data_IF_030025618034
#
_entry.id   IF_030025618034
#
_cell.length_a   1.000
_cell.length_b   1.000
_cell.length_c   1.000
_cell.angle_alpha   90.00
_cell.angle_beta   90.00
_cell.angle_gamma   90.00
#
_symmetry.space_group_name_H-M   'P 1'
#
loop_
_entity.id
_entity.type
_entity.pdbx_description
1 polymer ?
#
# COMPACT_ATOMS: atom_id res chain seq x y z
N UNK A 1 20.99 4.36 17.37
CA UNK A 1 19.94 3.85 18.39
C UNK A 1 18.70 4.36 18.02
N UNK A 2 18.49 5.46 18.54
CA UNK A 2 17.18 6.34 18.60
C UNK A 2 16.53 6.22 16.97
N UNK A 3 16.97 6.55 15.94
CA UNK A 3 16.80 6.93 14.42
C UNK A 3 16.10 5.52 14.09
N UNK A 4 17.17 4.64 14.59
CA UNK A 4 16.91 3.18 13.94
C UNK A 4 15.90 2.55 14.63
N UNK A 5 15.45 2.83 16.05
CA UNK A 5 14.47 2.52 16.73
C UNK A 5 12.96 2.75 15.77
N UNK A 6 12.74 3.92 15.46
CA UNK A 6 11.50 4.66 14.86
C UNK A 6 11.45 4.49 13.13
N UNK A 7 12.46 3.25 12.79
CA UNK A 7 12.11 3.28 11.44
C UNK A 7 11.93 1.80 11.44
N UNK A 8 12.11 1.47 12.43
CA UNK A 8 11.58 -0.32 12.82
C UNK A 8 10.30 -0.62 13.06
N UNK A 9 9.57 0.64 13.86
CA UNK A 9 8.52 1.01 14.23
C UNK A 9 7.82 1.08 12.64
N UNK A 10 8.00 1.89 11.97
CA UNK A 10 7.55 3.00 10.87
C UNK A 10 7.61 1.65 9.90
N UNK A 11 9.04 0.55 9.79
CA UNK A 11 8.28 -0.54 8.92
C UNK A 11 7.45 -1.61 9.02
N UNK A 12 7.46 -1.81 11.13
CA UNK A 12 6.13 -3.14 10.97
C UNK A 12 4.97 -2.20 10.75
N UNK A 13 4.21 -0.98 11.21
CA UNK A 13 3.34 -0.38 11.41
C UNK A 13 2.89 -0.34 9.56
N UNK A 14 3.93 -0.64 8.73
CA UNK A 14 3.52 -0.31 7.54
C UNK A 14 3.32 -1.06 6.56
N UNK A 15 4.40 -2.58 7.31
CA UNK A 15 3.85 -3.77 6.61
C UNK A 15 2.72 -4.55 6.55
N UNK A 16 1.84 -3.87 7.86
CA UNK A 16 0.80 -4.23 8.51
C UNK A 16 -0.50 -3.60 7.24
N UNK A 17 -0.11 -2.52 6.82
CA UNK A 17 -0.89 -1.77 6.35
C UNK A 17 -1.27 -1.80 4.80
N UNK A 18 0.48 -1.76 4.20
CA UNK A 18 0.21 -2.19 2.47
C UNK A 18 -0.62 -3.29 2.40
N UNK A 19 -0.93 -4.38 3.06
CA UNK A 19 -1.77 -5.71 2.31
C UNK A 19 -3.23 -4.54 1.65
N UNK A 20 -3.92 -3.24 2.69
CA UNK A 20 -5.18 -3.29 2.64
C UNK A 20 -5.60 -2.78 1.23
N UNK A 21 -5.04 -2.17 0.31
CA UNK A 21 -4.78 -2.10 -1.01
C UNK A 21 -5.73 -3.04 -2.03
N UNK A 22 -4.54 -3.97 -1.48
CA UNK A 22 -4.92 -5.25 -2.40
C UNK A 22 -5.46 -6.91 -1.79
N UNK A 23 -5.83 -6.50 -0.38
CA UNK A 23 -6.53 -7.32 0.64
C UNK A 23 -7.71 -6.51 0.38
N UNK A 24 -8.67 -6.68 -0.73
CA UNK A 24 -10.41 -6.50 -0.87
C UNK A 24 -10.73 -7.25 0.52
N UNK A 25 -10.41 -8.18 1.12
CA UNK A 25 -10.50 -9.14 2.28
C UNK A 25 -10.23 -8.46 3.39
N UNK A 26 -9.46 -7.64 3.27
CA UNK A 26 -9.09 -6.79 5.05
C UNK A 26 -10.40 -6.68 6.14
N UNK A 27 -11.28 -6.65 5.43
CA UNK A 27 -13.12 -6.14 6.24
C UNK A 27 -12.46 -4.85 6.62
N UNK A 28 -11.95 -3.99 6.02
CA UNK A 28 -11.48 -2.35 5.83
C UNK A 28 -12.43 -1.86 5.55
N UNK A 29 -13.48 -1.01 6.05
CA UNK A 29 -14.77 -0.15 5.00
C UNK A 29 -14.21 0.92 4.35
N UNK A 30 -14.89 1.00 3.30
CA UNK A 30 -14.96 2.73 2.65
C UNK A 30 -13.88 4.02 3.48
N UNK A 31 -14.78 4.02 4.21
CA UNK A 31 -14.50 5.39 5.24
C UNK A 31 -13.41 4.82 5.64
N UNK A 32 -12.38 3.44 5.95
CA UNK A 32 -11.12 3.28 6.60
C UNK A 32 -10.17 3.47 5.09
N UNK A 33 -10.61 2.76 3.99
CA UNK A 33 -9.97 3.29 3.01
C UNK A 33 -8.97 4.53 2.62
N UNK A 34 -10.80 5.69 2.36
CA UNK A 34 -11.32 7.03 2.52
C UNK A 34 -9.71 7.64 3.10
N UNK A 35 -10.10 7.38 4.78
CA UNK A 35 -9.03 7.79 5.88
C UNK A 35 -7.26 7.43 5.37
N UNK A 36 -7.16 6.35 4.66
CA UNK A 36 -5.64 5.67 4.87
C UNK A 36 -5.22 6.42 3.06
N UNK A 37 -5.87 6.94 2.09
CA UNK A 37 -5.78 7.48 0.81
C UNK A 37 -5.63 8.94 1.34
N UNK A 38 -4.52 9.75 0.90
CA UNK A 38 -4.26 11.04 0.79
C UNK A 38 -5.54 11.53 -0.18
N UNK A 39 -6.33 12.83 -0.09
CA UNK A 39 -6.86 13.19 -0.64
C UNK A 39 -6.25 13.71 -2.14
N UNK A 40 -4.93 13.90 -2.83
CA UNK A 40 -4.56 13.38 -3.41
C UNK A 40 -3.42 12.40 -4.49
N UNK A 41 -3.56 11.53 -3.46
CA UNK A 41 -3.28 10.23 -3.92
C UNK A 41 -3.76 9.24 -5.37
N UNK A 42 -2.97 9.08 -5.90
CA UNK A 42 -2.85 8.34 -7.22
C UNK A 42 -1.83 6.75 -7.39
N UNK A 43 -2.29 5.95 -8.21
CA UNK A 43 -1.93 4.55 -8.32
C UNK A 43 -1.33 4.24 -9.74
N UNK A 44 0.07 3.19 -10.05
CA UNK A 44 0.26 3.11 -11.30
C UNK A 44 -0.42 1.86 -11.33
N UNK A 45 -1.20 1.28 -12.11
CA UNK A 45 -1.23 -0.27 -11.73
C UNK A 45 -0.10 -1.09 -12.78
N UNK A 46 -0.45 -2.50 -12.93
CA UNK A 46 0.48 -3.26 -13.52
C UNK A 46 0.57 -2.78 -14.92
N UNK A 47 -0.68 -2.32 -15.55
CA UNK A 47 -0.64 -1.99 -17.00
C UNK A 47 0.29 -0.50 -17.14
N UNK A 48 0.66 -0.26 -16.81
CA UNK A 48 1.10 1.37 -16.61
C UNK A 48 0.50 2.56 -16.75
N UNK A 49 -1.49 2.18 -16.33
CA UNK A 49 -1.83 3.26 -16.40
C UNK A 49 -1.96 3.61 -14.81
N UNK A 50 -2.65 5.32 -15.30
CA UNK A 50 -2.28 6.11 -13.85
C UNK A 50 -3.92 5.87 -13.42
N UNK A 51 -4.68 5.95 -11.99
CA UNK A 51 -5.55 5.55 -11.73
C UNK A 51 -5.54 6.63 -10.27
N UNK A 52 -7.07 7.01 -10.02
CA UNK A 52 -7.33 8.27 -9.55
C UNK A 52 -7.46 8.03 -7.85
N UNK A 53 -7.38 8.52 -6.85
CA UNK A 53 -8.02 8.11 -5.81
C UNK A 53 -9.45 7.51 -5.62
N UNK A 54 -10.01 8.01 -6.50
CA UNK A 54 -11.66 7.79 -6.53
C UNK A 54 -12.01 6.33 -7.54
N UNK A 55 -11.13 6.16 -8.54
CA UNK A 55 -11.20 5.13 -9.32
C UNK A 55 -10.82 4.14 -8.61
N UNK A 56 -9.38 3.75 -7.43
CA UNK A 56 -9.15 2.86 -6.47
C UNK A 56 -9.73 2.57 -5.60
N UNK A 57 -10.73 3.73 -4.64
CA UNK A 57 -11.64 3.50 -4.02
C UNK A 57 -13.06 2.84 -4.58
N UNK A 58 -13.39 3.00 -5.53
CA UNK A 58 -14.66 2.34 -6.07
C UNK A 58 -14.36 0.90 -6.80
N UNK A 59 -12.75 0.68 -7.26
CA UNK A 59 -12.58 -0.89 -7.43
C UNK A 59 -12.03 -1.47 -6.04
N UNK A 60 -11.65 -1.17 -5.05
CA UNK A 60 -11.83 -1.67 -3.71
C UNK A 60 -13.34 -1.78 -2.95
N UNK A 61 -14.14 -0.86 -3.53
CA UNK A 61 -15.49 -1.64 -2.85
C UNK A 61 -16.30 -2.40 -3.80
N UNK A 62 -15.72 -2.84 -4.97
CA UNK A 62 -16.37 -3.81 -6.01
C UNK A 62 -15.26 -4.93 -5.47
N UNK A 63 -14.59 -4.92 -5.18
CA UNK A 63 -13.45 -6.31 -4.61
C UNK A 63 -14.06 -6.76 -4.02
N UNK A 64 -14.92 -6.24 -2.67
CA UNK A 64 -15.35 -6.30 -1.51
C UNK A 64 -16.59 -6.86 -1.47
N UNK A 65 -17.20 -6.75 -2.23
CA UNK A 65 -18.49 -7.54 -2.91
C UNK A 65 -18.13 -8.96 -3.43
N UNK A 66 -17.02 -9.21 -4.32
CA UNK A 66 -16.64 -10.50 -4.82
C UNK A 66 -15.10 -10.73 -4.23
N UNK A 67 -14.97 -11.02 -3.27
CA UNK A 67 -13.57 -10.63 -2.51
C UNK A 67 -13.11 -12.21 -3.82
N UNK A 68 -11.39 -12.17 -4.01
CA UNK A 68 -10.98 -13.14 -4.80
C UNK A 68 -9.59 -13.90 -3.12
N UNK A 69 -10.29 -15.06 -3.31
CA UNK A 69 -9.52 -16.04 -2.71
C UNK A 69 -8.10 -16.55 -3.22
N UNK A 70 -7.14 -15.18 -3.63
CA UNK A 70 -5.59 -15.50 -3.47
C UNK A 70 -4.70 -15.51 -2.36
N UNK A 71 -3.92 -16.79 -2.45
CA UNK A 71 -2.59 -16.56 -1.92
C UNK A 71 -1.93 -15.89 -2.47
N UNK A 72 -1.09 -14.99 -1.38
CA UNK A 72 0.00 -14.13 -1.76
C UNK A 72 0.67 -14.34 -0.38
N UNK A 73 2.36 -13.76 -1.03
CA UNK A 73 3.08 -13.35 -0.43
C UNK A 73 3.96 -12.59 -0.34
N UNK A 74 3.76 -11.17 1.18
CA UNK A 74 5.13 -10.17 0.70
C UNK A 74 6.05 -10.27 1.43
N UNK A 75 7.58 -9.61 1.09
CA UNK A 75 8.52 -9.92 1.18
C UNK A 75 9.54 -9.12 0.96
N UNK A 76 10.91 -9.07 1.50
CA UNK A 76 11.99 -7.88 0.80
C UNK A 76 11.71 -6.51 1.37
N UNK A 77 10.67 -6.84 2.45
CA UNK A 77 10.42 -4.91 2.92
C UNK A 77 11.73 -4.14 3.11
N UNK A 78 11.74 -3.38 2.79
CA UNK A 78 12.11 -2.32 3.40
C UNK A 78 11.66 -0.51 3.21
N UNK A 79 11.78 0.02 4.36
CA UNK A 79 11.69 1.48 4.18
C UNK A 79 12.53 2.62 4.61
N UNK A 80 12.79 3.41 3.71
CA UNK A 80 13.25 4.73 4.06
C UNK A 80 12.44 6.18 3.97
N UNK A 81 12.97 6.41 4.99
CA UNK A 81 12.74 7.66 5.69
C UNK A 81 13.23 8.60 4.59
N UNK A 82 12.48 9.86 3.74
CA UNK A 82 12.39 10.32 2.31
C UNK A 82 13.00 11.87 2.91
N UNK A 83 11.86 12.15 3.95
CA UNK A 83 11.83 13.56 5.36
C UNK A 83 11.40 13.58 6.41
N UNK A 84 10.71 14.02 6.68
CA UNK A 84 10.27 14.37 8.01
C UNK A 84 8.38 13.82 7.80
N UNK A 85 8.15 12.96 8.38
CA UNK A 85 6.92 12.55 8.34
C UNK A 85 6.92 11.42 6.91
N UNK A 86 7.77 11.60 6.19
CA UNK A 86 7.76 10.65 4.88
C UNK A 86 8.85 9.66 4.49
N UNK A 87 8.07 8.19 3.87
CA UNK A 87 8.65 7.06 4.57
C UNK A 87 7.89 6.27 2.50
N UNK A 88 8.99 5.77 2.23
CA UNK A 88 9.07 4.81 1.08
C UNK A 88 8.90 3.63 1.36
N UNK A 89 8.30 2.94 1.24
CA UNK A 89 8.03 1.36 1.50
C UNK A 89 8.23 0.83 0.10
N UNK A 90 9.41 0.06 0.23
CA UNK A 90 9.22 -0.88 -0.84
C UNK A 90 9.68 -2.65 -0.53
N UNK A 91 8.48 -3.47 -1.43
CA UNK A 91 8.66 -4.66 -1.12
C UNK A 91 8.83 -5.70 -2.08
N UNK A 92 8.12 -7.40 -2.16
CA UNK A 92 8.03 -7.96 -2.76
C UNK A 92 7.07 -8.82 -2.81
N UNK A 93 5.84 -8.52 -3.91
CA UNK A 93 4.37 -9.44 -3.46
C UNK A 93 4.50 -10.72 -4.84
N UNK A 94 4.18 -11.61 -4.22
CA UNK A 94 4.37 -13.07 -4.76
C UNK A 94 2.52 -13.59 -5.16
N UNK A 95 1.92 -13.71 -5.85
CA UNK A 95 0.72 -13.96 -6.44
C UNK A 95 0.57 -15.30 -6.76
N UNK A 96 0.04 -16.19 -7.33
CA UNK A 96 0.11 -17.29 -7.47
C UNK A 96 0.35 -17.53 -8.57
N UNK A 97 0.02 -16.40 -10.33
CA UNK A 97 0.18 -16.22 -11.31
C UNK A 97 0.89 -15.21 -11.38
N UNK A 98 1.92 -14.60 -10.77
CA UNK A 98 2.50 -13.22 -10.96
C UNK A 98 3.25 -13.15 -9.67
N UNK A 99 4.40 -12.44 -10.12
CA UNK A 99 5.95 -11.66 -8.94
C UNK A 99 5.53 -10.12 -9.49
N UNK A 100 5.60 -9.07 -8.63
CA UNK A 100 5.36 -7.68 -8.81
C UNK A 100 6.49 -7.25 -7.92
N UNK A 101 7.10 -6.03 -7.85
CA UNK A 101 7.75 -5.38 -7.00
C UNK A 101 7.13 -4.25 -6.47
N UNK A 102 6.92 -3.64 -5.34
CA UNK A 102 6.39 -2.40 -5.08
C UNK A 102 6.82 -1.55 -4.47
N UNK A 103 5.94 -0.18 -4.60
CA UNK A 103 6.58 0.66 -4.19
C UNK A 103 5.19 2.12 -3.46
N UNK A 104 5.36 2.08 -2.47
CA UNK A 104 4.79 2.72 -1.82
C UNK A 104 4.91 4.11 -1.28
N UNK A 105 4.29 5.39 -1.57
CA UNK A 105 5.12 6.35 -0.55
C UNK A 105 4.01 6.93 0.64
N UNK A 106 4.17 6.76 1.76
CA UNK A 106 3.62 6.61 2.86
C UNK A 106 3.60 8.24 3.91
N UNK A 107 2.63 8.94 4.34
CA UNK A 107 2.97 9.98 4.90
C UNK A 107 2.75 9.43 6.67
N UNK A 108 3.51 9.60 7.92
CA UNK A 108 3.06 10.04 9.50
C UNK A 108 1.72 11.47 9.59
N UNK A 109 0.74 11.10 9.40
CA UNK A 109 -0.15 12.17 9.58
C UNK A 109 -0.52 12.82 11.34
N UNK A 110 -0.93 13.54 12.17
CA UNK A 110 -1.69 13.50 13.56
C UNK A 110 -2.86 12.28 13.38
N UNK A 111 -3.57 12.29 11.77
CA UNK A 111 -4.48 11.23 12.01
C UNK A 111 -4.27 9.86 11.74
N UNK A 112 -2.67 9.29 11.50
CA UNK A 112 -1.84 8.21 11.27
C UNK A 112 -1.54 8.32 9.77
N UNK A 113 -1.52 7.14 9.29
CA UNK A 113 -0.22 6.83 8.32
C UNK A 113 -1.36 7.19 6.57
N UNK A 114 -1.19 7.92 6.08
CA UNK A 114 -1.42 8.37 4.72
C UNK A 114 -0.74 7.45 3.58
N UNK A 115 -1.35 6.97 2.61
CA UNK A 115 -1.00 6.75 1.39
C UNK A 115 -0.85 8.07 0.00
N UNK A 116 0.60 8.50 -0.12
CA UNK A 116 0.31 9.49 -1.16
C UNK A 116 0.66 9.08 -2.54
N UNK A 117 1.07 7.32 -2.75
CA UNK A 117 1.33 7.14 -4.36
C UNK A 117 1.47 5.75 -3.97
N UNK A 118 0.92 5.12 -4.91
CA UNK A 118 1.56 3.38 -4.80
C UNK A 118 1.96 3.03 -6.50
N UNK A 119 2.76 2.38 -6.90
CA UNK A 119 3.12 1.42 -7.76
C UNK A 119 3.33 -0.27 -7.79
N UNK A 120 3.04 -1.15 -8.67
CA UNK A 120 3.00 -2.31 -8.71
C UNK A 120 3.82 -2.70 -9.76
N UNK A 121 5.21 -3.18 -10.11
CA UNK A 121 5.69 -3.39 -11.67
C UNK A 121 5.65 -4.59 -11.78
N UNK A 122 5.15 -5.20 -12.92
CA UNK A 122 5.33 -6.73 -13.05
C UNK A 122 6.76 -7.05 -12.94
N UNK A 123 7.22 -8.47 -12.64
CA UNK A 123 8.19 -9.07 -13.11
C UNK A 123 8.53 -9.71 -13.86
N UNK A 124 8.74 -9.39 -15.12
CA UNK A 124 8.69 -10.36 -16.24
C UNK A 124 10.16 -10.99 -16.69
#
# INVERSE_FOLDING_TARGET
MQKDAGLISAMDELRTLEPLIYAANSGVSRSGFENLLAHDFWEVGASGRVYTRDFVLSTLEERQKNPREEVWSAYDFSVRKIEDSHYLLTYALQQPTRLSRRATLWQMTMEGWKMLYHQGTPVV
#
